data_IF_767446047920
#
_entry.id   IF_767446047920
#
_cell.length_a   1.000
_cell.length_b   1.000
_cell.length_c   1.000
_cell.angle_alpha   90.00
_cell.angle_beta   90.00
_cell.angle_gamma   90.00
#
_symmetry.space_group_name_H-M   'P 1'
#
loop_
_entity.id
_entity.type
_entity.pdbx_description
1 polymer ?
#
# COMPACT_ATOMS: atom_id res chain seq x y z
N UNK A 1 23.11 -21.69 11.28
CA UNK A 1 23.63 -22.98 10.33
C UNK A 1 22.39 -22.83 9.60
N UNK A 2 23.51 -22.07 8.92
CA UNK A 2 22.40 -21.82 7.47
C UNK A 2 22.11 -23.47 6.54
N UNK A 3 21.05 -23.33 6.41
CA UNK A 3 20.52 -24.63 5.64
C UNK A 3 19.49 -24.35 3.87
N UNK A 4 19.50 -25.21 3.36
CA UNK A 4 19.41 -24.68 2.04
C UNK A 4 17.62 -25.08 2.03
N UNK A 5 16.88 -24.21 1.38
CA UNK A 5 15.71 -24.34 1.21
C UNK A 5 15.16 -23.39 -0.19
N UNK A 6 13.46 -24.12 -0.82
CA UNK A 6 13.23 -23.43 -1.44
C UNK A 6 12.67 -21.80 -0.97
N UNK A 7 12.66 -20.35 -1.38
CA UNK A 7 12.14 -19.33 -0.76
C UNK A 7 11.15 -19.63 -0.66
N UNK A 8 9.81 -18.95 0.54
CA UNK A 8 8.10 -19.51 0.63
C UNK A 8 7.61 -18.68 -0.30
N UNK A 9 7.95 -17.54 -0.79
CA UNK A 9 7.47 -16.53 -1.25
C UNK A 9 7.88 -16.65 -2.87
N UNK A 10 9.17 -17.22 -3.30
CA UNK A 10 9.06 -17.02 -5.04
C UNK A 10 9.70 -18.56 -5.69
N UNK A 11 9.97 -19.24 -4.64
CA UNK A 11 10.13 -21.15 -5.16
C UNK A 11 11.54 -21.00 -5.54
N UNK A 12 12.01 -20.00 -5.42
CA UNK A 12 14.31 -20.06 -5.60
C UNK A 12 14.49 -20.09 -4.53
N UNK A 13 15.88 -20.97 -5.26
CA UNK A 13 16.80 -21.67 -3.74
C UNK A 13 17.69 -20.15 -2.72
N UNK A 14 17.19 -20.63 -1.83
CA UNK A 14 17.25 -19.98 -1.03
C UNK A 14 17.84 -20.54 0.72
N UNK A 15 18.34 -20.04 1.78
CA UNK A 15 18.87 -20.21 2.72
C UNK A 15 18.20 -19.86 3.53
N UNK A 16 17.79 -20.53 5.10
CA UNK A 16 17.19 -20.52 6.24
C UNK A 16 18.13 -20.82 7.19
N UNK A 17 17.64 -19.55 8.15
CA UNK A 17 18.25 -19.51 9.75
C UNK A 17 17.76 -19.96 10.53
N UNK A 18 17.70 -20.64 11.89
CA UNK A 18 17.13 -20.77 13.07
C UNK A 18 17.52 -19.26 13.83
N UNK A 19 16.92 -18.44 13.40
CA UNK A 19 16.61 -16.85 14.61
C UNK A 19 15.97 -17.14 15.82
N UNK A 20 16.30 -18.25 17.22
CA UNK A 20 15.92 -18.25 18.19
C UNK A 20 13.99 -19.08 17.80
N UNK A 21 12.44 -18.32 17.78
CA UNK A 21 11.40 -18.61 17.48
C UNK A 21 10.98 -18.28 16.19
N UNK A 22 11.82 -18.08 14.89
CA UNK A 22 11.62 -17.67 13.36
C UNK A 22 12.79 -18.49 13.13
N UNK A 23 11.79 -18.58 11.56
CA UNK A 23 12.96 -18.71 10.28
C UNK A 23 13.35 -17.36 9.83
N UNK A 24 14.55 -17.10 9.52
CA UNK A 24 14.96 -16.38 8.55
C UNK A 24 15.55 -16.55 7.06
N UNK A 25 14.71 -16.06 6.41
CA UNK A 25 15.16 -16.47 4.81
C UNK A 25 16.08 -15.48 4.27
N UNK A 26 17.10 -16.03 3.62
CA UNK A 26 18.00 -15.00 2.55
C UNK A 26 17.82 -15.69 1.16
N UNK A 27 16.92 -14.30 0.58
CA UNK A 27 17.09 -14.87 -0.57
C UNK A 27 17.39 -13.66 -1.82
N UNK A 28 18.46 -14.59 -2.84
CA UNK A 28 19.03 -13.74 -3.37
C UNK A 28 17.67 -12.20 -4.46
N UNK A 29 16.85 -13.09 -4.70
CA UNK A 29 15.20 -12.68 -5.33
C UNK A 29 14.54 -12.07 -4.40
N UNK A 30 14.38 -12.15 -3.36
CA UNK A 30 13.15 -11.28 -2.21
C UNK A 30 13.93 -10.49 -0.98
N UNK A 31 14.97 -10.93 -0.75
CA UNK A 31 15.84 -10.42 0.28
C UNK A 31 15.77 -11.32 1.41
N UNK A 32 16.09 -10.30 2.28
CA UNK A 32 16.20 -11.30 3.48
C UNK A 32 14.89 -10.70 4.54
N UNK A 33 14.01 -11.86 5.01
CA UNK A 33 12.80 -11.52 5.83
C UNK A 33 12.33 -12.96 6.86
N UNK A 34 11.91 -12.43 7.66
CA UNK A 34 11.17 -13.76 8.84
C UNK A 34 9.94 -14.00 8.47
N UNK A 35 9.85 -15.64 8.37
CA UNK A 35 8.60 -16.55 8.55
C UNK A 35 8.60 -17.57 9.11
N UNK A 36 7.11 -18.06 9.38
CA UNK A 36 7.45 -19.16 9.98
C UNK A 36 7.77 -19.17 12.11
N UNK A 37 7.17 -20.02 12.47
CA UNK A 37 7.35 -20.35 13.80
C UNK A 37 8.77 -20.72 14.23
N UNK A 38 9.91 -21.45 15.41
CA UNK A 38 10.57 -22.14 15.65
C UNK A 38 10.57 -23.76 14.59
N UNK A 39 9.38 -24.27 14.39
CA UNK A 39 9.37 -25.32 13.59
C UNK A 39 8.89 -25.58 12.36
N UNK A 40 7.79 -24.75 11.99
CA UNK A 40 7.52 -24.36 10.94
C UNK A 40 7.11 -23.19 10.29
N UNK A 41 7.29 -23.33 8.76
CA UNK A 41 6.88 -22.29 7.60
C UNK A 41 5.71 -22.45 7.59
N UNK A 42 4.62 -21.87 7.34
CA UNK A 42 3.87 -22.00 7.13
C UNK A 42 3.65 -22.23 5.23
N UNK A 43 2.40 -23.19 4.94
CA UNK A 43 1.96 -23.14 3.30
C UNK A 43 1.69 -22.04 2.97
N UNK A 44 1.66 -21.87 1.83
CA UNK A 44 1.20 -20.10 1.09
C UNK A 44 0.52 -20.91 -0.17
N UNK A 45 -0.80 -20.05 -0.46
CA UNK A 45 -1.54 -19.93 -1.21
C UNK A 45 -0.33 -19.87 -2.38
N UNK A 46 -0.79 -20.00 -4.30
CA UNK A 46 -0.08 -18.95 -4.89
C UNK A 46 -0.77 -17.65 -4.60
N UNK A 47 -1.34 -16.92 -4.43
CA UNK A 47 -2.39 -15.78 -4.33
C UNK A 47 -1.54 -14.98 -3.40
N UNK A 48 -1.39 -16.00 -1.39
CA UNK A 48 -0.60 -15.62 -0.91
C UNK A 48 0.97 -15.22 -1.29
N UNK A 49 1.95 -16.34 -2.23
CA UNK A 49 2.87 -16.06 -2.66
C UNK A 49 3.11 -14.91 -3.43
N UNK A 50 1.92 -14.02 -4.42
CA UNK A 50 2.32 -13.45 -5.61
C UNK A 50 2.26 -12.13 -3.94
N UNK A 51 0.98 -11.66 -2.81
CA UNK A 51 0.77 -10.99 -2.05
C UNK A 51 2.48 -10.47 -1.31
N UNK A 52 2.78 -11.61 -0.75
CA UNK A 52 4.17 -11.70 -0.49
C UNK A 52 5.41 -11.02 -1.28
N UNK A 53 5.51 -11.85 -2.42
CA UNK A 53 6.71 -10.45 -2.98
C UNK A 53 6.25 -9.38 -3.76
N UNK A 54 4.48 -9.06 -3.67
CA UNK A 54 4.81 -7.87 -3.71
C UNK A 54 5.58 -6.80 -2.51
N UNK A 55 4.86 -7.29 -1.50
CA UNK A 55 4.91 -6.63 -0.10
C UNK A 55 6.42 -6.84 0.20
N UNK A 56 7.54 -7.84 -0.12
CA UNK A 56 8.53 -7.94 -0.10
C UNK A 56 9.86 -6.80 -0.98
N UNK A 57 8.86 -6.71 -2.14
CA UNK A 57 9.49 -5.75 -3.07
C UNK A 57 9.33 -4.24 -2.78
N UNK A 58 8.44 -3.95 -2.32
CA UNK A 58 7.91 -2.65 -2.13
C UNK A 58 8.62 -2.05 -0.54
N UNK A 59 8.65 -3.06 0.04
CA UNK A 59 9.66 -2.57 1.66
C UNK A 59 11.32 -1.51 1.36
N UNK A 60 11.69 -0.94 1.80
CA UNK A 60 13.08 -0.47 1.61
C UNK A 60 13.71 -1.80 2.29
N UNK A 61 15.06 -2.00 0.97
CA UNK A 61 16.13 -3.45 1.77
C UNK A 61 16.71 -2.89 3.33
N UNK A 62 16.79 -1.64 3.80
CA UNK A 62 17.51 -1.09 4.84
C UNK A 62 16.18 -1.06 6.16
N UNK A 63 14.70 -1.50 5.43
CA UNK A 63 13.79 -1.77 6.81
C UNK A 63 13.81 -2.73 7.52
N UNK A 64 14.13 -3.02 8.89
CA UNK A 64 13.95 -4.29 9.61
C UNK A 64 12.34 -4.48 10.01
N UNK A 65 11.02 -4.02 9.15
CA UNK A 65 10.11 -4.46 9.42
C UNK A 65 10.02 -6.08 8.94
N UNK A 66 10.65 -6.15 8.11
CA UNK A 66 10.81 -7.56 7.30
C UNK A 66 11.09 -8.43 8.22
N UNK A 67 12.08 -8.17 9.15
CA UNK A 67 12.72 -9.09 9.77
C UNK A 67 12.01 -8.82 11.58
N UNK A 68 11.11 -7.79 11.72
CA UNK A 68 10.76 -7.14 12.93
C UNK A 68 9.04 -8.27 13.03
N UNK A 69 7.54 -8.28 11.53
CA UNK A 69 6.59 -9.07 11.66
C UNK A 69 6.74 -10.35 11.24
N UNK A 70 6.95 -11.32 11.69
CA UNK A 70 7.60 -12.19 10.56
C UNK A 70 5.59 -13.53 10.87
N UNK A 71 5.51 -13.59 9.47
CA UNK A 71 4.22 -14.45 8.97
C UNK A 71 4.07 -15.83 9.49
N UNK A 72 3.23 -15.79 10.30
CA UNK A 72 3.47 -17.41 10.62
C UNK A 72 1.95 -17.89 10.84
N UNK A 73 1.44 -19.14 11.30
CA UNK A 73 0.15 -19.69 11.15
C UNK A 73 -0.55 -18.55 11.87
N UNK A 74 -0.45 -17.97 13.34
CA UNK A 74 -1.73 -17.39 13.63
C UNK A 74 -2.13 -16.18 13.01
N UNK A 75 -0.99 -15.60 12.23
CA UNK A 75 -1.23 -14.11 11.81
C UNK A 75 -1.27 -13.93 10.02
N UNK A 76 -0.90 -15.76 9.10
CA UNK A 76 -0.74 -15.27 7.95
C UNK A 76 -2.06 -14.69 8.00
N UNK A 77 -3.45 -15.16 8.13
CA UNK A 77 -4.88 -14.74 7.65
C UNK A 77 -5.13 -13.06 7.22
N UNK A 78 -4.75 -13.04 8.54
CA UNK A 78 -4.85 -11.71 8.71
C UNK A 78 -3.68 -10.66 8.06
N UNK A 79 -2.12 -11.40 7.53
CA UNK A 79 -1.83 -10.39 7.05
C UNK A 79 -2.07 -10.48 5.38
N UNK A 80 -2.49 -11.33 4.74
CA UNK A 80 -2.89 -11.59 3.54
C UNK A 80 -4.40 -11.15 3.19
N UNK A 81 -4.94 -10.82 3.74
CA UNK A 81 -6.16 -10.26 3.53
C UNK A 81 -6.42 -8.97 3.47
N UNK A 82 -5.14 -8.13 4.56
CA UNK A 82 -4.96 -6.88 4.07
C UNK A 82 -4.28 -6.44 3.23
N UNK A 83 -3.87 -7.15 1.64
CA UNK A 83 -3.45 -7.20 1.04
C UNK A 83 -4.17 -6.93 -0.40
N UNK A 84 -5.33 -6.20 -0.82
CA UNK A 84 -6.10 -6.21 -2.01
C UNK A 84 -5.12 -6.65 -2.80
N UNK A 85 -5.75 -7.99 -3.89
CA UNK A 85 -5.11 -9.04 -5.09
C UNK A 85 -5.72 -8.06 -5.92
N UNK A 86 -5.19 -7.43 -7.08
CA UNK A 86 -5.52 -6.58 -8.26
C UNK A 86 -6.20 -7.34 -8.97
N UNK A 87 -7.52 -7.28 -9.52
CA UNK A 87 -8.46 -8.34 -10.71
C UNK A 87 -6.91 -8.02 -11.83
N UNK A 88 -7.73 -8.40 -12.94
CA UNK A 88 -6.64 -7.99 -14.57
C UNK A 88 -6.21 -7.06 -15.03
N UNK A 89 -7.48 -6.84 -14.93
CA UNK A 89 -7.48 -5.08 -15.62
C UNK A 89 -6.92 -4.11 -14.53
N UNK A 90 -6.65 -4.24 -13.06
CA UNK A 90 -6.72 -3.54 -12.21
C UNK A 90 -4.75 -3.71 -12.62
N UNK A 91 -4.37 -4.75 -12.72
CA UNK A 91 -2.91 -4.80 -13.06
C UNK A 91 -2.64 -4.09 -14.08
N UNK A 92 -2.93 -4.17 -15.25
CA UNK A 92 -3.36 -3.20 -16.30
C UNK A 92 -2.53 -1.94 -15.77
N UNK A 93 -3.59 -1.50 -15.04
CA UNK A 93 -3.52 -0.16 -14.46
C UNK A 93 -2.50 0.12 -13.85
N UNK A 94 -1.88 -0.56 -12.88
CA UNK A 94 -0.65 -0.67 -12.00
C UNK A 94 0.36 -0.41 -13.33
N UNK A 95 0.46 -1.04 -14.41
CA UNK A 95 1.77 -0.90 -15.03
C UNK A 95 1.80 0.75 -16.09
N UNK A 96 0.48 0.84 -16.10
CA UNK A 96 0.53 2.22 -16.90
C UNK A 96 0.77 3.32 -16.13
N UNK A 97 0.56 3.36 -15.06
CA UNK A 97 0.71 4.33 -13.62
C UNK A 97 2.17 4.25 -13.34
N UNK A 98 2.78 2.99 -12.87
CA UNK A 98 4.36 2.92 -12.98
C UNK A 98 5.31 3.38 -14.18
N UNK A 99 4.46 3.09 -15.60
CA UNK A 99 5.03 3.87 -16.64
C UNK A 99 5.17 5.36 -16.54
N UNK A 100 3.62 5.91 -16.34
CA UNK A 100 3.56 7.25 -15.80
C UNK A 100 4.00 8.41 -14.75
N UNK A 101 4.33 7.76 -13.40
CA UNK A 101 4.71 8.31 -12.96
C UNK A 101 6.25 8.46 -13.25
N UNK A 102 7.23 7.41 -13.66
CA UNK A 102 8.13 7.69 -14.33
C UNK A 102 8.56 8.47 -15.80
N UNK A 103 7.64 8.70 -16.44
CA UNK A 103 7.44 9.74 -17.69
C UNK A 103 7.55 10.92 -17.10
N UNK A 104 8.61 11.72 -17.62
CA UNK A 104 8.94 13.01 -17.09
C UNK A 104 8.36 14.14 -19.14
N UNK A 105 8.73 13.64 -19.58
CA UNK A 105 8.57 13.74 -20.69
C UNK A 105 7.88 12.87 -22.06
N UNK A 106 7.65 13.62 -23.43
CA UNK A 106 6.57 12.36 -24.35
C UNK A 106 7.78 11.13 -25.05
N UNK A 107 7.56 10.57 -25.02
CA UNK A 107 8.36 9.23 -25.54
C UNK A 107 10.04 9.25 -24.80
N UNK A 108 9.94 9.45 -23.59
CA UNK A 108 11.06 8.81 -23.03
C UNK A 108 11.01 7.61 -22.81
N UNK A 109 12.19 6.57 -23.06
CA UNK A 109 12.39 5.24 -22.66
C UNK A 109 12.54 5.27 -21.10
N UNK A 110 11.26 3.95 -21.03
CA UNK A 110 11.42 3.31 -19.09
C UNK A 110 11.83 2.26 -19.16
N UNK A 111 12.98 1.75 -18.48
CA UNK A 111 13.07 0.72 -18.63
C UNK A 111 12.41 -0.42 -17.59
N UNK A 112 12.28 -1.54 -18.02
CA UNK A 112 11.17 -2.72 -17.42
C UNK A 112 12.28 -3.93 -17.09
N UNK A 113 12.45 -4.08 -15.96
CA UNK A 113 12.87 -5.78 -16.01
C UNK A 113 11.93 -6.53 -15.39
N UNK A 114 11.57 -7.82 -16.42
CA UNK A 114 10.35 -8.41 -16.78
C UNK A 114 10.87 -9.29 -15.38
N UNK A 115 11.76 -9.80 -15.20
CA UNK A 115 12.42 -10.63 -14.21
C UNK A 115 12.35 -10.23 -13.00
N UNK A 116 12.15 -8.68 -12.60
CA UNK A 116 11.87 -8.26 -11.40
C UNK A 116 10.53 -7.71 -11.37
N UNK A 117 10.34 -6.95 -11.94
CA UNK A 117 9.19 -5.55 -11.57
C UNK A 117 8.02 -6.31 -12.01
N UNK A 118 7.87 -7.74 -12.45
CA UNK A 118 6.84 -8.22 -12.10
C UNK A 118 5.83 -8.57 -10.93
N UNK A 119 6.70 -8.09 -9.71
CA UNK A 119 6.05 -8.09 -8.59
C UNK A 119 5.94 -6.84 -8.31
N UNK A 120 6.09 -5.86 -8.89
CA UNK A 120 5.05 -4.55 -8.57
C UNK A 120 3.73 -4.64 -9.23
N UNK A 121 3.31 -5.58 -9.73
CA UNK A 121 2.37 -5.18 -10.57
C UNK A 121 1.39 -6.53 -10.45
N UNK A 122 1.56 -7.11 -9.11
CA UNK A 122 0.96 -8.40 -8.70
C UNK A 122 1.18 -9.59 -10.21
N UNK A 123 2.06 -9.92 -10.37
CA UNK A 123 2.22 -10.80 -11.49
C UNK A 123 2.57 -11.74 -10.85
N UNK A 124 2.31 -12.76 -11.96
CA UNK A 124 2.33 -14.54 -10.98
C UNK A 124 4.42 -14.25 -12.14
N UNK A 125 4.65 -13.82 -12.42
CA UNK A 125 5.83 -14.57 -12.83
C UNK A 125 6.18 -13.31 -14.23
N UNK A 126 7.42 -13.08 -14.41
CA UNK A 126 7.59 -12.09 -15.63
C UNK A 126 6.80 -12.21 -17.39
N UNK A 127 6.03 -13.73 -17.48
CA UNK A 127 5.68 -13.33 -18.53
C UNK A 127 4.27 -13.18 -18.13
N UNK A 128 3.42 -13.02 -17.48
CA UNK A 128 2.92 -12.50 -17.77
C UNK A 128 2.51 -10.83 -17.29
N UNK A 129 3.79 -10.52 -16.95
CA UNK A 129 3.94 -8.95 -17.43
C UNK A 129 4.10 -8.37 -18.82
N UNK A 130 5.28 -9.72 -19.32
CA UNK A 130 5.27 -9.08 -20.54
C UNK A 130 4.52 -9.44 -21.57
N UNK A 131 2.92 -10.24 -21.11
CA UNK A 131 1.79 -10.34 -22.19
C UNK A 131 0.93 -9.19 -21.67
N UNK A 132 0.78 -8.57 -20.42
CA UNK A 132 0.23 -7.15 -20.30
C UNK A 132 1.08 -6.62 -20.69
N UNK A 133 2.34 -5.98 -21.12
CA UNK A 133 2.96 -5.24 -21.56
C UNK A 133 2.58 -5.47 -23.41
N UNK A 134 2.66 -6.74 -24.13
CA UNK A 134 2.20 -6.92 -25.25
C UNK A 134 0.95 -6.51 -25.78
N UNK A 135 -0.02 -6.71 -24.49
CA UNK A 135 -1.39 -5.69 -24.76
C UNK A 135 -1.43 -4.57 -24.50
N UNK A 136 -0.80 -3.89 -24.14
CA UNK A 136 -1.22 -2.35 -23.72
C UNK A 136 -0.02 -1.75 -25.55
N UNK A 137 0.71 -2.62 -25.89
CA UNK A 137 1.22 -1.91 -27.38
C UNK A 137 0.43 -1.99 -28.30
N UNK A 138 -0.36 -3.44 -28.43
CA UNK A 138 -1.59 -3.51 -29.48
C UNK A 138 -2.44 -2.61 -29.44
N UNK A 139 -2.94 -2.25 -28.29
CA UNK A 139 -3.85 -0.91 -27.84
C UNK A 139 -3.62 0.32 -28.13
N UNK A 140 -1.47 0.44 -28.35
CA UNK A 140 -1.33 1.70 -28.87
C UNK A 140 -1.37 2.68 -27.43
N UNK A 141 -1.52 2.30 -25.92
CA UNK A 141 -1.51 2.58 -25.04
C UNK A 141 0.07 3.04 -24.82
N UNK A 142 0.90 1.87 -25.22
CA UNK A 142 2.58 2.12 -25.36
C UNK A 142 3.01 1.97 -25.88
N UNK A 143 4.58 2.40 -26.66
CA UNK A 143 5.41 1.50 -27.21
C UNK A 143 6.40 1.03 -27.24
N UNK A 144 6.72 0.06 -27.53
CA UNK A 144 8.14 -0.77 -26.91
C UNK A 144 8.50 -2.03 -28.01
N UNK A 145 9.99 -2.54 -28.13
CA UNK A 145 10.11 -3.62 -28.61
C UNK A 145 10.17 -4.82 -27.54
N UNK A 146 9.21 -5.82 -27.61
CA UNK A 146 9.35 -7.05 -26.99
C UNK A 146 10.13 -7.98 -26.85
N UNK A 147 11.08 -7.74 -28.30
CA UNK A 147 11.86 -9.15 -28.39
C UNK A 147 13.18 -8.27 -27.65
N UNK A 148 13.84 -9.55 -27.20
CA UNK A 148 15.49 -9.07 -26.40
C UNK A 148 16.10 -10.55 -27.27
N UNK A 149 17.58 -10.11 -27.50
CA UNK A 149 18.83 -10.60 -28.12
C UNK A 149 19.58 -10.21 -26.40
N UNK A 150 19.94 -12.12 -26.55
CA UNK A 150 21.12 -11.50 -25.18
C UNK A 150 21.58 -12.88 -25.34
N UNK A 151 22.49 -13.31 -24.94
CA UNK A 151 23.86 -14.62 -24.64
C UNK A 151 23.35 -15.18 -23.37
N UNK A 152 23.04 -16.87 -23.77
CA UNK A 152 23.06 -17.48 -22.77
C UNK A 152 24.16 -17.34 -21.28
N UNK A 153 23.57 -17.00 -20.39
CA UNK A 153 24.08 -17.08 -19.51
C UNK A 153 24.50 -15.51 -18.83
N UNK A 154 23.86 -14.70 -19.47
CA UNK A 154 23.62 -12.84 -19.00
C UNK A 154 22.28 -12.98 -18.95
N UNK A 155 22.59 -12.05 -17.68
CA UNK A 155 21.53 -11.26 -16.88
C UNK A 155 20.27 -10.68 -18.27
N UNK A 156 19.04 -10.82 -18.34
CA UNK A 156 18.21 -10.80 -19.82
C UNK A 156 17.90 -8.94 -18.98
N UNK A 157 18.47 -8.11 -20.21
CA UNK A 157 18.16 -6.75 -20.58
C UNK A 157 16.76 -6.27 -20.04
N UNK A 158 16.99 -4.86 -19.91
CA UNK A 158 15.17 -4.56 -19.65
C UNK A 158 14.62 -4.46 -21.01
N UNK A 159 13.22 -4.49 -21.16
CA UNK A 159 12.58 -3.86 -22.15
C UNK A 159 12.71 -2.68 -22.13
N UNK A 160 12.58 -1.47 -23.40
CA UNK A 160 12.50 -0.13 -23.21
C UNK A 160 11.33 0.70 -23.79
N UNK A 161 9.97 0.59 -22.77
CA UNK A 161 9.08 1.24 -23.28
C UNK A 161 9.00 2.73 -22.87
N UNK A 162 7.93 3.28 -24.05
CA UNK A 162 7.15 4.85 -23.68
C UNK A 162 5.83 4.69 -23.98
N UNK A 163 5.42 5.53 -22.85
CA UNK A 163 4.17 5.93 -22.71
C UNK A 163 3.39 6.49 -24.13
N UNK A 164 2.33 6.41 -24.95
CA UNK A 164 2.01 6.92 -25.72
C UNK A 164 0.62 8.35 -24.98
N UNK A 165 0.35 9.06 -25.60
CA UNK A 165 -0.61 9.77 -24.96
C UNK A 165 -2.23 9.23 -25.03
N UNK A 166 -1.88 8.00 -25.91
CA UNK A 166 -3.38 7.56 -25.84
C UNK A 166 -3.56 6.31 -24.09
N UNK A 167 -2.52 5.96 -23.37
CA UNK A 167 -2.62 5.29 -22.41
C UNK A 167 -2.26 6.91 -21.10
N UNK A 168 -1.48 7.92 -21.57
CA UNK A 168 -1.78 8.98 -20.71
C UNK A 168 -3.48 9.43 -20.28
N UNK A 169 -4.03 9.56 -21.87
CA UNK A 169 -5.77 10.15 -21.55
C UNK A 169 -5.92 9.40 -20.67
N UNK A 170 -6.09 7.57 -21.20
CA UNK A 170 -6.97 6.73 -20.27
C UNK A 170 -6.58 6.52 -19.08
N UNK A 171 -5.53 7.21 -18.18
CA UNK A 171 -5.17 7.26 -16.93
C UNK A 171 -5.70 8.53 -16.56
N UNK A 172 -5.47 9.97 -17.55
CA UNK A 172 -6.33 11.24 -17.07
C UNK A 172 -7.82 11.10 -16.84
N UNK A 173 -8.72 10.43 -17.81
CA UNK A 173 -9.89 10.05 -17.91
C UNK A 173 -10.11 9.03 -16.51
N UNK A 174 -9.61 8.16 -16.65
CA UNK A 174 -10.06 7.23 -14.98
C UNK A 174 -10.01 7.85 -13.71
N UNK A 175 -10.08 9.10 -13.81
CA UNK A 175 -9.93 9.93 -12.33
C UNK A 175 -9.12 9.78 -11.36
N UNK A 176 -8.56 8.91 -11.20
CA UNK A 176 -7.23 8.69 -10.17
C UNK A 176 -5.81 9.58 -10.62
N UNK A 177 -5.69 10.22 -9.42
CA UNK A 177 -4.72 11.46 -9.47
C UNK A 177 -3.54 10.66 -9.01
N UNK A 178 -3.02 9.71 -9.70
CA UNK A 178 -1.83 8.78 -9.40
C UNK A 178 -0.25 9.65 -9.56
N UNK A 179 -0.12 10.62 -10.03
CA UNK A 179 1.00 11.12 -9.73
C UNK A 179 0.67 12.11 -8.73
N UNK A 180 -0.32 12.52 -8.23
CA UNK A 180 -0.07 13.33 -6.79
C UNK A 180 0.53 12.43 -5.96
N UNK A 181 1.65 12.75 -5.29
CA UNK A 181 1.96 13.00 -3.92
C UNK A 181 1.78 13.14 -2.54
N UNK A 182 0.30 13.88 -2.77
CA UNK A 182 -0.59 14.02 -1.79
C UNK A 182 -1.48 12.79 -1.40
N UNK A 183 -1.38 12.81 0.26
CA UNK A 183 -2.43 12.56 0.98
C UNK A 183 -3.39 13.25 1.72
N UNK A 184 -4.95 12.47 1.46
CA UNK A 184 -5.57 13.27 2.40
C UNK A 184 -5.80 13.16 3.73
N UNK A 185 -6.27 13.88 4.42
CA UNK A 185 -6.37 13.49 6.04
C UNK A 185 -7.36 14.11 6.37
N UNK A 186 -8.53 13.33 6.39
CA UNK A 186 -9.94 13.63 7.47
C UNK A 186 -9.34 13.18 8.85
N UNK A 187 -10.24 13.95 9.92
CA UNK A 187 -9.97 13.65 11.00
C UNK A 187 -10.45 14.56 11.81
N UNK A 188 -11.10 14.30 13.10
CA UNK A 188 -11.22 15.23 14.15
C UNK A 188 -11.01 16.48 14.14
N UNK A 189 -11.22 17.54 14.44
CA UNK A 189 -10.82 18.94 15.00
C UNK A 189 -10.94 19.39 16.32
N UNK A 190 -10.19 18.36 16.68
CA UNK A 190 -10.03 18.85 18.61
C UNK A 190 -8.17 18.95 19.18
N UNK A 191 -8.21 19.77 20.26
CA UNK A 191 -6.68 20.15 20.47
C UNK A 191 -6.13 18.58 20.47
N UNK A 192 -7.33 17.43 21.18
CA UNK A 192 -6.18 16.35 21.66
C UNK A 192 -5.22 15.48 20.36
N UNK A 193 -6.26 15.84 19.15
CA UNK A 193 -5.82 14.72 17.83
C UNK A 193 -5.16 15.56 17.25
N UNK A 194 -4.89 17.29 16.91
CA UNK A 194 -3.86 18.09 16.51
C UNK A 194 -2.78 17.88 17.14
N UNK A 195 -2.27 17.43 18.05
CA UNK A 195 -1.25 17.44 18.49
C UNK A 195 -0.76 15.44 18.10
N UNK A 196 -1.64 14.52 17.98
CA UNK A 196 -1.64 13.36 17.17
C UNK A 196 -1.16 13.45 15.86
N UNK A 197 -2.10 14.73 15.31
CA UNK A 197 -1.68 15.26 13.93
C UNK A 197 -0.02 15.38 13.79
N UNK A 198 0.33 16.73 14.15
CA UNK A 198 1.55 17.24 13.90
C UNK A 198 2.67 16.01 14.79
N UNK A 199 2.39 15.61 15.48
CA UNK A 199 3.77 14.93 16.28
C UNK A 199 3.61 13.08 15.66
N UNK A 200 2.63 12.58 14.94
CA UNK A 200 2.77 11.27 14.66
C UNK A 200 2.24 11.18 13.17
N UNK A 201 0.99 11.37 13.20
CA UNK A 201 0.52 11.37 11.90
C UNK A 201 1.13 12.29 10.22
N UNK A 202 1.33 13.31 10.36
CA UNK A 202 2.31 14.14 9.28
C UNK A 202 3.65 14.00 9.37
N UNK A 203 4.61 13.94 10.33
CA UNK A 203 5.56 13.09 10.08
C UNK A 203 5.78 11.64 9.66
N UNK A 204 4.89 10.32 10.08
CA UNK A 204 4.57 9.36 9.28
C UNK A 204 4.30 9.57 8.11
N UNK A 205 3.59 10.39 7.21
CA UNK A 205 3.28 10.63 5.60
C UNK A 205 4.39 11.32 5.48
N UNK A 206 5.02 12.44 5.65
CA UNK A 206 6.15 13.28 5.14
C UNK A 206 7.61 12.71 5.06
N UNK A 207 8.14 12.00 6.47
CA UNK A 207 9.33 11.82 6.95
C UNK A 207 9.62 10.57 6.29
N UNK A 208 8.37 10.00 7.15
CA UNK A 208 8.05 8.23 7.18
C UNK A 208 8.11 7.76 5.25
N UNK A 209 7.43 8.35 4.63
CA UNK A 209 6.82 7.54 3.15
C UNK A 209 6.97 8.43 1.98
N UNK A 210 7.28 9.65 2.68
CA UNK A 210 7.57 11.17 1.04
C UNK A 210 6.39 11.72 0.64
N UNK A 211 5.15 11.54 0.82
CA UNK A 211 4.03 11.67 0.25
C UNK A 211 4.18 13.40 1.62
N UNK A 212 3.21 14.37 0.74
CA UNK A 212 2.88 15.45 1.62
C UNK A 212 1.25 15.47 1.88
N UNK A 213 1.09 15.86 3.38
CA UNK A 213 -0.06 15.82 4.02
C UNK A 213 -0.87 16.63 3.65
N UNK A 214 -2.29 16.61 3.44
CA UNK A 214 -3.26 17.41 3.51
C UNK A 214 -4.13 17.39 4.25
N UNK A 215 -4.03 18.35 5.29
CA UNK A 215 -5.56 18.51 6.02
C UNK A 215 -6.03 20.01 5.46
N UNK A 216 -7.46 19.67 5.35
CA UNK A 216 -7.95 20.94 5.26
C UNK A 216 -8.20 22.65 5.59
N UNK A 217 -7.93 21.83 7.28
CA UNK A 217 -7.68 22.99 8.26
C UNK A 217 -6.32 23.96 8.37
N UNK A 218 -5.38 23.35 7.23
CA UNK A 218 -4.09 24.03 7.35
C UNK A 218 -4.34 25.16 5.82
N UNK A 219 -5.35 25.30 5.29
CA UNK A 219 -5.63 25.93 3.65
C UNK A 219 -7.06 27.01 4.25
N UNK A 220 -6.11 28.28 3.91
CA UNK A 220 -7.10 29.57 3.74
C UNK A 220 -8.13 29.53 2.93
N UNK A 221 -9.02 29.53 2.84
CA UNK A 221 -10.00 29.37 1.80
C UNK A 221 -11.31 30.28 1.67
N UNK A 222 -12.19 30.88 1.17
CA UNK A 222 -13.11 31.74 0.82
C UNK A 222 -14.66 31.11 0.28
N UNK A 223 -14.01 29.72 -0.53
CA UNK A 223 -14.66 29.19 -0.70
C UNK A 223 -15.78 27.94 0.43
N UNK A 224 -17.60 27.48 -0.20
CA UNK A 224 -17.36 26.22 0.77
C UNK A 224 -17.12 25.52 0.97
N UNK A 225 -16.19 25.04 2.38
CA UNK A 225 -15.65 23.96 3.04
C UNK A 225 -15.70 22.68 2.23
N UNK A 226 -17.04 22.31 2.00
CA UNK A 226 -17.38 21.20 1.31
C UNK A 226 -16.46 20.68 -0.24
N UNK A 227 -16.58 21.90 -0.66
CA UNK A 227 -16.13 22.43 -2.15
C UNK A 227 -14.54 21.87 -2.34
N UNK A 228 -13.90 22.54 -1.32
CA UNK A 228 -12.59 22.16 -1.31
C UNK A 228 -12.28 21.26 -0.60
N UNK A 229 -12.94 20.52 0.45
CA UNK A 229 -12.83 19.23 0.86
C UNK A 229 -12.96 18.43 -0.31
N UNK A 230 -13.50 18.29 -1.11
CA UNK A 230 -13.73 17.18 -2.56
C UNK A 230 -12.80 17.21 -3.23
N UNK A 231 -12.18 18.56 -3.88
CA UNK A 231 -11.07 18.84 -4.88
C UNK A 231 -10.08 18.30 -4.14
N UNK A 232 -9.78 18.51 -2.59
CA UNK A 232 -8.15 17.69 -2.96
C UNK A 232 -8.45 16.37 -2.68
N UNK A 233 -9.86 15.67 -2.06
CA UNK A 233 -9.92 14.05 -2.17
C UNK A 233 -9.41 14.27 -3.48
N UNK A 234 -10.37 14.70 -4.26
CA UNK A 234 -9.72 14.08 -5.75
C UNK A 234 -8.51 14.36 -5.92
N UNK A 235 -7.26 15.33 -5.64
CA UNK A 235 -6.33 15.37 -6.12
C UNK A 235 -5.70 14.85 -5.19
N UNK A 236 -5.67 14.10 -4.06
CA UNK A 236 -5.08 13.13 -3.64
C UNK A 236 -5.07 11.66 -4.27
N UNK A 237 -3.46 10.95 -3.79
CA UNK A 237 -3.05 9.84 -4.34
C UNK A 237 -3.98 8.72 -3.45
N UNK A 238 -3.93 9.01 -2.03
CA UNK A 238 -4.82 8.06 -1.30
C UNK A 238 -5.30 8.95 -0.12
N UNK A 239 -6.26 8.42 1.47
CA UNK A 239 -6.76 8.99 2.43
C UNK A 239 -5.90 7.92 3.47
N UNK A 240 -5.67 8.84 4.52
CA UNK A 240 -5.75 8.36 6.01
C UNK A 240 -7.76 9.00 6.67
N UNK A 241 -8.45 8.53 7.21
CA UNK A 241 -9.05 9.01 8.06
C UNK A 241 -9.33 8.36 9.59
N UNK A 242 -9.45 8.92 10.23
CA UNK A 242 -9.46 8.68 11.98
C UNK A 242 -10.94 8.80 12.16
N UNK A 243 -11.29 7.84 12.48
CA UNK A 243 -12.55 7.91 12.80
C UNK A 243 -12.99 7.86 14.64
N UNK A 244 -11.68 8.09 15.02
CA UNK A 244 -12.14 8.71 16.41
C UNK A 244 -13.13 9.83 16.74
N UNK A 245 -13.91 10.04 17.91
CA UNK A 245 -14.80 10.79 17.59
C UNK A 245 -16.23 10.85 16.93
N UNK A 246 -16.34 9.20 16.34
CA UNK A 246 -17.59 9.39 15.83
C UNK A 246 -18.07 10.72 14.66
N UNK A 247 -16.91 10.59 14.29
CA UNK A 247 -17.43 12.16 13.33
C UNK A 247 -18.26 12.06 11.69
N UNK A 248 -19.46 12.59 11.68
CA UNK A 248 -19.93 12.20 10.27
C UNK A 248 -19.63 12.18 9.16
N UNK A 249 -18.65 13.92 9.02
CA UNK A 249 -17.75 14.16 8.30
C UNK A 249 -17.26 12.99 7.94
N UNK A 250 -16.05 12.55 8.63
CA UNK A 250 -14.88 12.06 8.10
C UNK A 250 -14.97 10.32 7.47
N UNK A 251 -16.47 10.10 7.77
CA UNK A 251 -17.34 9.04 7.39
C UNK A 251 -17.43 9.20 5.96
N UNK A 252 -18.36 10.72 5.48
CA UNK A 252 -18.53 11.24 4.21
C UNK A 252 -17.43 11.29 3.13
N UNK A 253 -16.29 11.94 3.99
CA UNK A 253 -14.82 12.02 3.48
C UNK A 253 -14.41 10.67 3.17
N UNK A 254 -14.54 9.77 3.45
CA UNK A 254 -14.32 8.25 3.39
C UNK A 254 -14.76 7.62 2.42
N UNK A 255 -15.94 7.50 2.90
CA UNK A 255 -17.19 6.82 1.68
C UNK A 255 -16.76 7.85 0.01
N UNK A 256 -16.69 9.31 0.15
CA UNK A 256 -16.43 9.50 -1.17
C UNK A 256 -14.92 9.13 -1.69
N UNK A 257 -13.57 9.11 -1.09
CA UNK A 257 -12.52 8.34 -1.31
C UNK A 257 -12.74 7.40 -1.90
N UNK A 258 -13.96 6.36 -1.43
CA UNK A 258 -13.93 5.01 -1.75
C UNK A 258 -14.70 4.64 -3.08
N UNK A 259 -15.93 5.81 -3.26
CA UNK A 259 -16.26 5.70 -4.51
C UNK A 259 -15.67 6.28 -5.38
N UNK A 260 -14.31 7.06 -5.69
CA UNK A 260 -13.43 7.32 -6.40
C UNK A 260 -12.39 6.29 -6.73
N UNK A 261 -12.76 5.02 -6.15
CA UNK A 261 -10.97 4.19 -5.81
C UNK A 261 -9.84 4.46 -4.96
N UNK A 262 -10.05 5.37 -4.54
CA UNK A 262 -8.53 6.00 -3.36
C UNK A 262 -8.55 4.89 -2.57
N UNK A 263 -7.18 4.44 -2.47
CA UNK A 263 -7.07 3.61 -1.02
C UNK A 263 -6.91 4.69 0.28
N UNK A 264 -8.12 4.02 0.99
CA UNK A 264 -8.16 4.70 2.71
C UNK A 264 -8.03 4.03 3.71
N UNK A 265 -7.02 4.41 4.09
CA UNK A 265 -6.03 3.64 5.21
C UNK A 265 -7.24 4.27 6.79
N UNK A 266 -7.81 3.47 7.82
CA UNK A 266 -8.39 3.97 8.58
C UNK A 266 -7.61 3.42 9.97
N UNK A 267 -8.09 4.95 10.49
CA UNK A 267 -7.13 4.78 12.17
C UNK A 267 -8.25 4.82 12.71
N UNK A 268 -7.91 4.45 14.60
CA UNK A 268 -8.95 5.17 15.43
C UNK A 268 -8.18 4.69 16.94
N UNK A 269 -8.15 5.76 17.76
CA UNK A 269 -7.83 5.49 18.88
C UNK A 269 -8.66 4.42 19.46
N UNK A 270 -8.24 3.56 20.15
CA UNK A 270 -8.26 2.36 21.20
C UNK A 270 -9.34 2.66 21.58
N UNK A 271 -9.67 3.57 22.83
CA UNK A 271 -10.50 4.01 23.63
C UNK A 271 -11.95 4.03 22.80
N UNK A 272 -11.91 4.68 21.47
CA UNK A 272 -12.84 4.67 21.20
C UNK A 272 -13.23 3.68 19.91
N UNK A 273 -13.25 2.68 20.08
CA UNK A 273 -13.45 1.28 18.80
C UNK A 273 -14.57 0.94 19.11
N UNK A 274 -15.49 0.94 20.39
CA UNK A 274 -16.24 0.00 21.16
C UNK A 274 -17.36 1.05 21.20
N UNK A 275 -18.71 1.14 21.31
CA UNK A 275 -19.87 1.97 22.21
C UNK A 275 -19.72 1.56 23.20
N UNK A 276 -19.62 2.82 24.04
CA UNK A 276 -19.84 3.02 25.22
C UNK A 276 -21.02 3.21 25.87
N UNK A 277 -21.97 1.92 26.76
CA UNK A 277 -23.18 2.25 27.29
C UNK A 277 -23.38 2.74 28.30
N UNK A 278 -24.44 3.46 28.79
CA UNK A 278 -24.60 3.77 30.24
C UNK A 278 -24.80 2.83 31.06
N UNK A 279 -24.37 3.22 32.24
CA UNK A 279 -23.93 2.40 33.46
C UNK A 279 -24.96 1.75 33.86
N UNK A 280 -26.18 2.52 33.81
CA UNK A 280 -27.45 2.46 34.39
C UNK A 280 -28.52 2.19 33.46
N UNK A 281 -28.06 2.09 31.89
CA UNK A 281 -29.77 1.73 31.24
C UNK A 281 -28.38 1.49 29.79
N UNK A 282 -28.12 -0.12 30.16
CA UNK A 282 -27.52 -0.58 28.85
C UNK A 282 -27.93 -0.20 27.19
N UNK A 283 -28.95 0.42 27.07
CA UNK A 283 -29.66 0.64 26.35
C UNK A 283 -29.11 1.95 25.37
N UNK A 284 -28.99 2.52 26.63
CA UNK A 284 -28.36 4.27 25.63
C UNK A 284 -27.09 3.79 25.54
N UNK A 285 -26.31 4.17 24.38
CA UNK A 285 -24.83 5.06 24.29
C UNK A 285 -25.11 6.19 24.55
N UNK A 286 -23.77 5.68 25.76
CA UNK A 286 -22.77 7.28 25.71
C UNK A 286 -21.54 8.12 25.44
N UNK A 287 -20.77 6.66 24.67
CA UNK A 287 -20.20 7.17 23.59
C UNK A 287 -20.04 6.43 22.22
N UNK A 288 -20.33 6.60 21.32
CA UNK A 288 -20.65 6.05 20.14
C UNK A 288 -18.92 5.73 19.16
N UNK A 289 -18.98 4.27 19.43
CA UNK A 289 -17.73 3.72 18.81
C UNK A 289 -17.60 3.89 17.04
N UNK A 290 -16.69 2.96 16.79
CA UNK A 290 -16.94 2.74 15.12
C UNK A 290 -17.71 2.31 14.79
N UNK A 291 -18.69 2.78 13.60
CA UNK A 291 -19.57 2.74 12.72
C UNK A 291 -20.09 1.02 12.50
N UNK A 292 -20.69 0.33 12.46
CA UNK A 292 -20.95 -1.12 12.00
C UNK A 292 -20.03 -1.15 11.01
N UNK A 293 -20.97 -0.48 10.21
CA UNK A 293 -20.47 -1.10 8.47
C UNK A 293 -18.79 -0.81 7.91
N UNK A 294 -18.46 0.03 8.86
CA UNK A 294 -16.93 0.52 9.03
C UNK A 294 -16.31 -0.55 9.65
N UNK A 295 -16.83 -1.31 11.09
CA UNK A 295 -15.91 -1.93 11.79
C UNK A 295 -15.32 -3.02 11.36
N UNK A 296 -15.20 -3.51 10.59
CA UNK A 296 -15.38 -4.89 9.43
C UNK A 296 -13.99 -4.63 8.72
N UNK A 297 -13.46 -3.15 8.33
CA UNK A 297 -12.05 -2.87 7.61
C UNK A 297 -10.89 -2.56 8.35
N UNK A 298 -9.86 -3.14 8.24
CA UNK A 298 -8.95 -2.94 8.54
C UNK A 298 -8.51 -1.43 8.76
N UNK A 299 -8.53 -1.48 10.14
CA UNK A 299 -8.03 -0.12 11.04
C UNK A 299 -6.76 -0.27 11.67
N UNK A 300 -6.07 0.54 11.69
CA UNK A 300 -4.74 0.86 12.70
C UNK A 300 -5.81 1.62 13.92
N UNK A 301 -5.88 0.47 15.09
CA UNK A 301 -6.21 1.13 16.25
C UNK A 301 -4.58 1.42 16.97
N UNK A 302 -4.95 2.90 17.54
CA UNK A 302 -3.76 3.59 18.69
C UNK A 302 -3.97 4.03 19.46
N UNK A 303 -3.09 3.40 20.67
CA UNK A 303 -3.17 4.19 22.11
C UNK A 303 -1.98 5.26 22.23
N UNK A 304 -2.90 6.28 23.30
CA UNK A 304 -2.27 8.18 23.34
C UNK A 304 -0.91 7.67 24.08
N UNK A 305 -0.73 6.53 24.90
CA UNK A 305 0.57 6.55 25.01
C UNK A 305 1.69 5.87 23.99
N UNK A 306 0.98 4.98 23.08
CA UNK A 306 2.25 4.50 22.26
C UNK A 306 2.17 5.22 21.18
N UNK A 307 2.94 6.66 21.12
CA UNK A 307 2.53 7.36 19.40
C UNK A 307 3.94 6.90 18.48
N UNK A 308 4.50 6.07 18.61
CA UNK A 308 6.08 5.78 17.75
C UNK A 308 5.87 4.52 17.39
N UNK A 309 4.44 3.49 17.88
CA UNK A 309 3.77 2.14 17.47
C UNK A 309 3.08 2.55 16.67
N UNK A 310 1.98 3.82 16.87
CA UNK A 310 0.95 4.66 15.84
C UNK A 310 1.86 5.05 14.69
N UNK A 311 2.87 5.45 14.64
CA UNK A 311 4.08 6.51 13.91
C UNK A 311 4.05 4.82 12.64
N UNK A 312 4.88 4.13 13.43
CA UNK A 312 5.05 2.75 12.66
C UNK A 312 4.36 2.22 11.66
N UNK A 313 3.14 1.70 12.39
CA UNK A 313 2.13 1.05 12.14
C UNK A 313 1.54 1.99 10.68
N UNK A 314 1.20 2.99 10.84
CA UNK A 314 0.92 4.04 9.46
C UNK A 314 1.91 4.09 8.26
N UNK A 315 3.60 4.32 8.93
CA UNK A 315 4.64 4.03 7.72
C UNK A 315 3.91 2.86 6.76
N UNK A 316 4.01 1.60 7.78
CA UNK A 316 3.85 0.26 7.16
C UNK A 316 2.77 0.17 6.31
N UNK A 317 1.57 0.86 6.58
CA UNK A 317 0.53 0.78 5.95
C UNK A 317 0.64 1.34 4.61
N UNK A 318 1.17 2.47 4.86
CA UNK A 318 1.08 3.62 3.51
C UNK A 318 1.65 2.54 2.53
N UNK A 319 3.35 2.22 2.74
CA UNK A 319 4.18 1.28 2.22
C UNK A 319 3.62 0.32 1.56
N UNK A 320 2.62 -0.73 2.44
CA UNK A 320 1.86 -1.83 1.35
C UNK A 320 0.67 -1.85 0.51
N UNK A 321 0.33 -0.60 1.27
CA UNK A 321 -1.17 -0.02 0.14
C UNK A 321 -0.84 0.77 -0.72
N UNK A 322 0.26 1.72 -0.80
CA UNK A 322 0.66 2.69 -1.83
C UNK A 322 1.36 2.65 -2.38
N UNK A 323 2.81 2.30 -1.77
CA UNK A 323 3.82 1.83 -1.67
C UNK A 323 4.74 3.26 -1.03
N UNK A 324 5.75 3.12 -0.85
CA UNK A 324 6.48 4.53 -0.41
C UNK A 324 7.09 5.87 -1.49
N UNK A 325 7.20 6.61 -1.06
CA UNK A 325 7.63 8.28 -2.68
C UNK A 325 8.84 8.35 -2.30
N UNK A 326 10.17 7.44 -2.60
CA UNK A 326 11.05 7.83 -2.08
C UNK A 326 12.10 8.64 -3.90
#
# INVERSE_FOLDING_TARGET
>A
MERPINCPACDNAATKESGGNLFRIDCPECGEFNIGDAFNIPELTEEEKIKLRHWLYNLDKEDVTRLKNPINKSNKDKFFNNIKMPTILEKIDLVLNYLSNKTNYFFQEIEIYAGTDYRLFFCKNGRELVDILRHLIDETFIKGNLTLTYKSGEPKPPYKIQLMPKGLKYLEESGKNLKSDQCFIAMWFNDEMQNVYSDVINPAIEQGTGYKAMKIDNKEHVNYITDEIIKEIRRSKFMIADLTGYRGGVYYEAGFAFGLGLPVIFTCREDWKDNIPDKEDKTKIIQEGVHFDVKQRNMIFWKKDEPEEFKKALINRIGAVVGLNT
#
